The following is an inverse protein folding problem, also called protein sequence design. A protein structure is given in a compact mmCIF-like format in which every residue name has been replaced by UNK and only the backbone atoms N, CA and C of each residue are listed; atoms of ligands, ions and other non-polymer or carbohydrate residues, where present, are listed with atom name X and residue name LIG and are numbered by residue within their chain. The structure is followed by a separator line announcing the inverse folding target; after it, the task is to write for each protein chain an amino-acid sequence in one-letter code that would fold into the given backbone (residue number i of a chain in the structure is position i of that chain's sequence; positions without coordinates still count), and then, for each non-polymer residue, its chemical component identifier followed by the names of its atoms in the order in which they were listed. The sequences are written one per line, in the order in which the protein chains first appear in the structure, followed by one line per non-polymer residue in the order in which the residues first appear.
data_IF_220816309701
#
_entry.id   IF_220816309701
#
_cell.length_a   1.000
_cell.length_b   1.000
_cell.length_c   1.000
_cell.angle_alpha   90.00
_cell.angle_beta   90.00
_cell.angle_gamma   90.00
#
_symmetry.space_group_name_H-M   'P 1'
#
loop_
_entity.id
_entity.type
_entity.pdbx_description
1 polymer ?
#
# COMPACT_ATOMS: atom_id res chain seq x y z
N UNK A 1 27.64 -5.65 -26.33
CA UNK A 1 27.93 -4.28 -25.49
C UNK A 1 26.21 -3.91 -24.73
N UNK A 2 25.28 -3.57 -25.95
CA UNK A 2 24.38 -3.52 -25.78
C UNK A 2 23.65 -3.81 -24.26
N UNK A 3 24.09 -5.14 -24.21
CA UNK A 3 23.19 -5.69 -23.16
C UNK A 3 23.63 -5.11 -21.70
N UNK A 4 24.88 -4.64 -21.49
CA UNK A 4 25.15 -4.27 -19.78
C UNK A 4 25.19 -2.95 -19.70
N UNK A 5 24.87 -2.09 -20.99
CA UNK A 5 24.03 -0.77 -20.89
C UNK A 5 22.57 -1.00 -20.52
N UNK A 6 21.64 -1.58 -21.06
CA UNK A 6 20.30 -2.13 -20.84
C UNK A 6 20.25 -2.62 -19.52
N UNK A 7 20.98 -3.36 -18.95
CA UNK A 7 20.71 -3.59 -17.54
C UNK A 7 20.73 -2.39 -16.24
N UNK A 8 21.78 -1.52 -16.71
CA UNK A 8 21.94 -0.83 -15.93
C UNK A 8 21.07 0.40 -15.99
N UNK A 9 20.29 0.72 -17.30
CA UNK A 9 19.01 1.31 -17.44
C UNK A 9 18.16 0.91 -16.99
N UNK A 10 17.86 -0.58 -16.85
CA UNK A 10 16.99 -1.05 -16.00
C UNK A 10 16.93 -1.37 -14.53
N UNK A 11 18.28 -1.38 -14.20
CA UNK A 11 18.62 -1.15 -12.92
C UNK A 11 18.43 0.12 -11.77
N UNK A 12 18.85 1.22 -13.27
CA UNK A 12 18.65 2.57 -12.46
C UNK A 12 17.04 3.14 -12.73
N UNK A 13 16.03 2.54 -13.54
CA UNK A 13 14.42 3.01 -13.49
C UNK A 13 13.60 2.18 -11.98
N UNK A 14 14.28 0.64 -11.67
CA UNK A 14 13.95 0.27 -10.55
C UNK A 14 14.20 1.18 -9.57
N UNK A 15 15.01 1.80 -9.52
CA UNK A 15 15.88 2.48 -8.49
C UNK A 15 15.29 3.16 -8.10
N UNK A 16 14.61 4.22 -9.20
CA UNK A 16 14.05 5.81 -9.44
C UNK A 16 12.30 5.06 -9.27
N UNK A 17 11.91 4.07 -9.07
CA UNK A 17 10.60 3.39 -8.97
C UNK A 17 10.13 2.99 -7.27
N UNK A 18 11.53 2.72 -7.02
CA UNK A 18 11.63 1.98 -5.44
C UNK A 18 11.91 3.64 -4.63
N UNK A 19 12.36 4.52 -5.16
CA UNK A 19 12.22 5.88 -4.58
C UNK A 19 11.13 6.60 -4.53
N UNK A 20 10.29 6.45 -5.29
CA UNK A 20 8.78 6.71 -5.73
C UNK A 20 8.14 6.30 -4.61
N UNK A 21 8.26 5.23 -4.30
CA UNK A 21 7.21 4.33 -3.36
C UNK A 21 7.57 4.67 -1.93
N UNK A 22 9.49 4.15 -1.85
CA UNK A 22 9.82 4.88 -0.38
C UNK A 22 9.40 6.83 -0.45
N UNK A 23 9.37 7.93 -0.84
CA UNK A 23 8.45 8.84 -0.97
C UNK A 23 7.04 8.79 -0.58
N UNK A 24 6.52 8.16 -1.05
CA UNK A 24 5.12 8.29 -1.27
C UNK A 24 4.82 7.39 0.26
N UNK A 25 5.41 6.31 0.46
CA UNK A 25 5.39 5.72 2.02
C UNK A 25 5.73 6.81 3.13
N UNK A 26 6.94 7.38 3.23
CA UNK A 26 7.02 8.48 3.92
C UNK A 26 6.22 9.50 3.94
N UNK A 27 5.43 10.20 2.94
CA UNK A 27 4.32 11.28 2.93
C UNK A 27 3.57 10.97 3.60
N UNK A 28 3.12 9.84 3.55
CA UNK A 28 1.84 8.69 3.84
C UNK A 28 1.87 8.39 5.63
N UNK A 29 3.20 8.36 6.43
CA UNK A 29 3.67 7.93 7.68
C UNK A 29 2.39 8.25 8.72
N UNK A 30 1.87 9.87 8.57
CA UNK A 30 1.19 9.94 9.50
C UNK A 30 -0.64 10.26 8.97
N UNK A 31 -0.87 9.04 7.94
CA UNK A 31 -1.84 8.88 7.77
C UNK A 31 -2.85 7.89 8.35
N UNK A 32 -3.79 7.64 8.67
CA UNK A 32 -4.08 6.50 9.72
C UNK A 32 -5.01 5.67 8.43
N UNK A 33 -4.82 4.63 8.85
CA UNK A 33 -5.02 3.54 7.88
C UNK A 33 -4.44 3.18 6.83
N UNK A 34 -2.98 4.01 6.51
CA UNK A 34 -2.33 3.95 5.51
C UNK A 34 -1.32 2.58 5.37
N UNK A 35 -1.67 1.74 4.43
CA UNK A 35 -0.51 0.47 4.01
C UNK A 35 0.67 1.42 3.21
N UNK A 36 1.54 0.73 3.86
CA UNK A 36 2.40 1.27 2.79
C UNK A 36 2.74 0.09 1.51
N UNK A 37 3.37 0.28 0.68
CA UNK A 37 3.99 -0.31 -0.79
C UNK A 37 5.21 -0.65 -0.59
N UNK A 38 6.02 -2.16 -0.72
CA UNK A 38 6.53 -2.90 -0.99
C UNK A 38 7.01 -3.58 -2.01
N UNK A 39 7.81 -2.94 -2.79
CA UNK A 39 8.17 -3.12 -3.66
C UNK A 39 9.12 -4.86 -3.94
N UNK A 40 8.75 -5.51 -4.91
CA UNK A 40 9.17 -6.74 -5.34
C UNK A 40 10.01 -6.91 -6.57
N UNK A 41 11.56 -7.51 -6.70
CA UNK A 41 11.64 -7.66 -8.15
C UNK A 41 11.70 -8.62 -8.54
N UNK A 42 11.50 -9.42 -9.99
CA UNK A 42 11.71 -10.04 -10.58
C UNK A 42 13.23 -10.59 -11.08
N UNK A 43 13.80 -11.99 -10.90
CA UNK A 43 14.62 -12.03 -11.57
C UNK A 43 14.17 -12.66 -13.36
N UNK A 44 14.60 -11.99 -14.16
CA UNK A 44 14.00 -11.96 -15.38
C UNK A 44 15.37 -12.79 -15.54
N UNK A 45 15.27 -14.35 -15.81
CA UNK A 45 16.43 -15.15 -16.68
C UNK A 45 16.20 -14.78 -18.53
N UNK A 46 17.30 -14.12 -18.96
CA UNK A 46 17.30 -13.87 -20.05
C UNK A 46 18.36 -15.02 -20.83
N UNK A 47 17.47 -15.93 -20.21
CA UNK A 47 18.23 -17.83 -21.35
C UNK A 47 16.66 -18.25 -21.83
N UNK A 48 16.57 -18.22 -23.02
CA UNK A 48 16.03 -18.67 -23.72
C UNK A 48 15.58 -19.93 -23.32
N UNK A 49 14.57 -20.53 -24.08
CA UNK A 49 13.98 -21.73 -24.37
C UNK A 49 14.76 -22.26 -25.03
N UNK A 50 16.03 -22.67 -25.43
CA UNK A 50 16.95 -23.23 -26.33
C UNK A 50 17.84 -24.24 -24.97
N UNK A 51 17.73 -25.49 -24.46
CA UNK A 51 18.46 -25.77 -23.57
C UNK A 51 19.36 -27.30 -24.28
N UNK A 52 20.33 -26.35 -25.20
CA UNK A 52 20.96 -27.19 -25.85
C UNK A 52 22.26 -27.07 -26.38
N UNK A 53 22.57 -25.89 -25.72
CA UNK A 53 24.25 -25.16 -25.73
C UNK A 53 25.19 -25.66 -24.39
N UNK A 54 26.07 -26.49 -24.71
CA UNK A 54 26.94 -26.78 -23.48
C UNK A 54 27.41 -25.89 -23.09
N UNK A 55 27.49 -24.79 -23.56
CA UNK A 55 28.74 -23.71 -23.20
C UNK A 55 28.33 -22.00 -22.42
N UNK A 56 26.97 -22.34 -21.67
CA UNK A 56 26.74 -21.55 -21.16
C UNK A 56 27.11 -21.21 -19.68
N UNK A 57 28.64 -20.92 -19.40
CA UNK A 57 29.32 -21.14 -17.98
C UNK A 57 28.15 -20.00 -17.31
N UNK A 58 28.49 -20.72 -16.02
CA UNK A 58 27.59 -20.26 -14.71
C UNK A 58 27.86 -18.66 -14.07
N UNK A 59 28.71 -17.82 -15.09
CA UNK A 59 28.77 -16.56 -14.76
C UNK A 59 27.99 -15.69 -15.41
N UNK A 60 27.73 -16.46 -17.08
CA UNK A 60 26.87 -15.52 -17.62
C UNK A 60 25.70 -16.13 -17.17
N UNK A 61 24.87 -16.76 -16.99
CA UNK A 61 23.87 -17.32 -16.22
C UNK A 61 23.67 -16.36 -15.08
N UNK A 62 24.65 -15.60 -13.86
CA UNK A 62 24.81 -14.91 -13.27
C UNK A 62 24.84 -13.41 -13.48
N UNK A 63 25.37 -13.29 -14.51
CA UNK A 63 25.17 -11.80 -15.25
C UNK A 63 24.28 -11.07 -15.78
N UNK A 64 23.39 -12.57 -16.50
CA UNK A 64 22.29 -12.42 -17.46
C UNK A 64 21.16 -11.88 -16.26
N UNK A 65 21.07 -12.44 -14.99
CA UNK A 65 20.18 -12.53 -13.97
C UNK A 65 19.66 -10.74 -13.58
N UNK A 66 18.95 -9.97 -14.72
CA UNK A 66 18.75 -8.59 -14.19
C UNK A 66 17.27 -8.87 -13.18
N UNK A 67 17.45 -8.02 -11.75
CA UNK A 67 16.47 -7.71 -11.03
C UNK A 67 15.58 -6.57 -11.83
N UNK A 68 14.59 -6.90 -12.52
CA UNK A 68 13.96 -6.24 -13.12
C UNK A 68 12.55 -6.37 -12.01
N UNK A 69 12.49 -4.51 -11.65
CA UNK A 69 11.20 -4.35 -10.67
C UNK A 69 10.23 -5.25 -11.27
N UNK A 70 9.10 -6.15 -10.58
CA UNK A 70 8.27 -6.95 -10.44
C UNK A 70 7.15 -5.97 -10.68
N UNK A 71 7.03 -4.78 -9.29
CA UNK A 71 5.65 -4.26 -9.18
C UNK A 71 6.08 -4.09 -7.56
N UNK A 72 4.89 -3.05 -7.50
CA UNK A 72 4.50 -2.86 -5.70
C UNK A 72 3.88 -3.90 -4.91
N UNK A 73 3.55 -4.17 -3.83
CA UNK A 73 2.77 -4.92 -3.41
C UNK A 73 2.29 -4.34 -2.29
N UNK A 74 0.77 -4.03 -1.15
CA UNK A 74 0.51 -3.38 -0.53
C UNK A 74 0.83 -4.50 1.41
N UNK A 75 1.67 -3.81 1.86
CA UNK A 75 2.02 -4.35 2.87
C UNK A 75 0.94 -3.95 3.64
N UNK A 76 -0.16 -5.57 3.92
CA UNK A 76 -0.91 -5.56 5.09
C UNK A 76 -0.61 -5.48 6.46
N UNK A 77 0.29 -5.64 6.97
CA UNK A 77 0.83 -5.69 8.47
C UNK A 77 -0.51 -4.22 8.84
N UNK A 78 -0.65 -4.72 10.33
CA UNK A 78 -1.73 -3.71 11.31
C UNK A 78 -0.49 -2.66 11.81
N UNK A 79 -0.86 -1.42 11.13
CA UNK A 79 -0.26 -0.33 12.06
C UNK A 79 -0.76 0.20 13.50
N UNK A 80 -0.26 0.93 14.07
CA UNK A 80 -0.24 1.40 15.73
C UNK A 80 -1.53 1.35 15.73
N UNK A 81 -2.08 0.85 17.27
CA UNK A 81 -3.28 1.59 17.58
C UNK A 81 -3.25 2.46 18.20
N UNK A 82 -3.96 3.75 18.35
CA UNK A 82 -3.24 4.92 19.02
C UNK A 82 -4.94 5.34 19.86
N UNK A 83 -4.98 5.38 21.12
CA UNK A 83 -6.57 5.72 21.49
C UNK A 83 -6.77 7.11 21.52
N UNK A 84 -7.71 7.52 20.91
CA UNK A 84 -8.29 9.24 20.80
C UNK A 84 -9.31 9.51 21.90
N UNK A 85 -10.53 8.51 22.17
CA UNK A 85 -10.98 9.12 23.22
C UNK A 85 -12.73 9.40 22.96
N UNK A 86 -12.53 9.76 21.40
CA UNK A 86 -13.31 9.87 20.32
C UNK A 86 -14.31 8.68 20.45
N UNK A 87 -15.74 8.98 20.72
CA UNK A 87 -16.74 7.87 20.55
C UNK A 87 -17.04 7.04 19.13
N UNK A 88 -16.98 7.77 18.23
CA UNK A 88 -16.87 7.27 17.01
C UNK A 88 -15.42 6.98 15.87
N UNK A 89 -14.72 7.14 16.87
CA UNK A 89 -13.14 6.54 16.10
C UNK A 89 -13.11 5.11 16.58
N UNK A 90 -13.10 4.58 15.33
CA UNK A 90 -13.29 2.58 15.37
C UNK A 90 -11.35 2.41 14.62
N UNK A 91 -11.39 1.49 15.90
CA UNK A 91 -10.07 0.54 14.90
C UNK A 91 -10.63 -0.91 14.80
N UNK A 92 -9.72 -1.62 14.30
CA UNK A 92 -10.07 -2.73 13.75
C UNK A 92 -8.65 -3.84 14.84
N UNK A 93 -9.12 -4.65 15.27
CA UNK A 93 -7.76 -5.60 16.15
C UNK A 93 -7.94 -6.52 14.80
N UNK A 94 -7.09 -6.99 14.25
CA UNK A 94 -6.64 -8.11 13.39
C UNK A 94 -6.94 -7.93 11.68
N UNK A 95 -7.10 -8.85 10.91
CA UNK A 95 -7.46 -8.55 9.20
C UNK A 95 -9.01 -7.82 9.20
N UNK A 96 -9.25 -7.29 8.05
CA UNK A 96 -10.11 -6.78 8.03
C UNK A 96 -9.93 -5.42 7.56
N UNK A 97 -11.65 -5.20 6.80
CA UNK A 97 -11.12 -3.37 6.31
C UNK A 97 -13.15 -2.66 6.55
N UNK A 98 -13.14 -1.54 6.61
CA UNK A 98 -14.21 -1.07 6.87
C UNK A 98 -14.67 -0.76 5.46
N UNK A 99 -16.24 -0.45 5.24
CA UNK A 99 -16.63 -0.66 3.93
C UNK A 99 -17.37 1.05 3.73
N UNK A 100 -16.87 1.91 2.90
CA UNK A 100 -17.32 2.74 2.52
C UNK A 100 -18.16 3.00 1.39
N UNK A 101 -19.40 3.71 0.79
CA UNK A 101 -19.87 4.01 -0.10
C UNK A 101 -19.45 5.22 -0.91
N UNK A 102 -18.76 5.14 -1.62
CA UNK A 102 -17.78 6.46 -2.72
C UNK A 102 -18.91 7.05 -3.97
N UNK A 103 -18.60 7.75 -4.56
CA UNK A 103 -19.52 7.96 -6.06
C UNK A 103 -18.60 6.77 -7.11
N UNK A 104 -17.32 6.36 -6.86
CA UNK A 104 -17.22 5.31 -7.88
C UNK A 104 -17.83 3.37 -7.48
N UNK A 105 -18.49 3.49 -6.15
CA UNK A 105 -18.58 2.53 -5.45
C UNK A 105 -18.11 1.97 -4.28
N UNK A 106 -18.70 0.56 -3.75
CA UNK A 106 -17.75 0.50 -2.61
C UNK A 106 -16.55 0.37 -2.76
N UNK A 107 -15.49 0.98 -1.76
CA UNK A 107 -14.04 1.00 -1.27
C UNK A 107 -13.99 0.71 0.02
N UNK A 108 -12.91 0.27 0.63
CA UNK A 108 -12.53 -0.24 1.96
C UNK A 108 -11.01 0.44 2.57
N UNK A 109 -11.05 0.46 3.64
CA UNK A 109 -10.64 1.65 4.24
C UNK A 109 -10.20 0.96 5.64
N UNK A 110 -8.95 1.25 6.22
CA UNK A 110 -8.66 0.77 7.42
C UNK A 110 -8.98 2.38 8.28
N UNK A 111 -9.10 3.52 7.91
CA UNK A 111 -9.13 4.52 8.61
C UNK A 111 -10.37 4.41 9.46
N UNK A 112 -10.46 4.40 10.35
CA UNK A 112 -12.02 4.54 11.51
C UNK A 112 -11.99 5.87 11.96
N UNK A 113 -11.48 7.07 11.45
CA UNK A 113 -11.88 8.40 11.97
C UNK A 113 -13.08 8.69 11.25
N UNK A 114 -14.15 8.34 11.71
CA UNK A 114 -15.57 8.50 11.64
C UNK A 114 -16.25 9.45 12.27
N UNK A 115 -17.13 10.69 11.77
CA UNK A 115 -17.83 11.62 12.44
C UNK A 115 -19.57 11.52 11.91
N UNK A 116 -20.26 11.69 12.28
CA UNK A 116 -21.91 12.51 12.40
C UNK A 116 -22.02 13.10 11.33
N UNK A 117 -22.79 13.24 10.29
CA UNK A 117 -23.30 14.08 9.27
C UNK A 117 -24.04 14.78 9.44
N UNK A 118 -24.99 16.12 9.57
CA UNK A 118 -26.07 16.72 9.44
C UNK A 118 -27.08 15.95 9.45
N UNK A 119 -27.53 14.91 8.68
CA UNK A 119 -28.54 14.02 8.77
C UNK A 119 -28.55 12.89 9.31
N UNK A 120 -27.43 12.68 10.80
CA UNK A 120 -27.19 11.98 11.22
C UNK A 120 -26.26 10.54 10.79
N UNK A 121 -26.07 10.63 9.46
CA UNK A 121 -25.37 9.40 8.83
C UNK A 121 -24.01 9.10 9.19
N UNK A 122 -23.47 8.12 9.78
CA UNK A 122 -22.17 7.59 9.97
C UNK A 122 -21.39 8.12 8.67
N UNK A 123 -20.20 9.10 8.89
CA UNK A 123 -19.32 9.55 7.57
C UNK A 123 -17.98 9.27 7.77
N UNK A 124 -17.31 9.13 6.94
CA UNK A 124 -15.55 9.26 6.96
C UNK A 124 -15.32 10.42 6.93
N UNK A 125 -14.19 10.97 7.20
CA UNK A 125 -13.27 12.56 7.08
C UNK A 125 -13.49 13.37 5.96
N UNK A 126 -13.99 12.49 4.49
CA UNK A 126 -14.28 12.79 3.10
C UNK A 126 -15.85 12.95 2.72
N UNK A 127 -16.36 12.63 4.18
CA UNK A 127 -17.68 12.90 3.71
C UNK A 127 -18.84 11.54 3.15
N UNK A 128 -17.67 10.21 2.66
CA UNK A 128 -18.12 9.13 2.40
C UNK A 128 -18.86 8.03 3.55
N UNK A 129 -20.00 7.81 2.94
CA UNK A 129 -20.97 6.70 3.98
C UNK A 129 -20.05 5.29 4.29
N UNK A 130 -20.35 5.34 5.78
CA UNK A 130 -19.49 4.38 6.06
C UNK A 130 -20.94 2.92 6.38
N UNK A 131 -20.92 2.23 5.65
CA UNK A 131 -21.47 0.93 5.28
C UNK A 131 -21.89 0.04 6.74
N UNK A 132 -23.23 -0.50 6.71
CA UNK A 132 -22.75 -1.83 7.88
C UNK A 132 -23.23 -3.61 7.00
N UNK A 133 -23.12 -4.35 7.76
CA UNK A 133 -22.99 -5.46 7.09
C UNK A 133 -23.28 -6.15 5.84
N UNK A 134 -24.67 -5.24 5.72
CA UNK A 134 -25.57 -5.33 4.82
C UNK A 134 -25.33 -4.80 3.59
N UNK A 135 -24.29 -3.89 3.77
CA UNK A 135 -23.98 -2.66 2.86
C UNK A 135 -24.88 -1.60 2.61
N UNK A 136 -25.17 -0.90 3.92
CA UNK A 136 -26.40 0.38 3.00
C UNK A 136 -25.84 1.24 4.96
N UNK A 137 -25.90 2.21 4.43
CA UNK A 137 -25.39 3.66 5.39
C UNK A 137 -25.90 3.52 6.90
N UNK A 138 -25.21 3.62 7.74
CA UNK A 138 -25.19 3.70 8.98
C UNK A 138 -25.94 4.86 9.67
N UNK A 139 -27.18 4.72 10.62
CA UNK A 139 -27.60 6.23 10.70
C UNK A 139 -27.83 6.41 12.37
N UNK A 140 -27.17 7.32 12.74
CA UNK A 140 -26.74 7.35 14.03
C UNK A 140 -27.42 8.28 14.72
N UNK A 141 -28.98 7.89 15.34
CA UNK A 141 -29.30 9.15 16.13
C UNK A 141 -28.56 10.19 17.45
N UNK A 142 -28.95 11.20 18.12
CA UNK A 142 -28.61 11.89 18.78
C UNK A 142 -28.27 10.84 20.42
N UNK A 143 -27.40 10.51 20.85
CA UNK A 143 -27.26 10.30 21.97
C UNK A 143 -25.48 9.96 22.61
N UNK A 144 -25.65 8.92 23.41
CA UNK A 144 -24.25 8.26 23.76
C UNK A 144 -23.89 7.38 23.18
N UNK A 145 -23.18 7.30 22.60
CA UNK A 145 -22.83 6.08 21.46
C UNK A 145 -21.94 5.30 22.08
N UNK A 146 -22.27 3.85 22.20
CA UNK A 146 -21.18 2.66 22.66
C UNK A 146 -21.61 1.63 21.40
N UNK A 147 -19.72 1.19 21.17
CA UNK A 147 -19.72 0.07 20.11
C UNK A 147 -19.21 -0.92 20.58
N UNK A 148 -19.90 -2.30 20.66
CA UNK A 148 -18.60 -3.46 20.72
C UNK A 148 -17.83 -4.00 20.08
N UNK A 149 -17.12 -4.60 20.57
CA UNK A 149 -16.44 -5.71 20.06
C UNK A 149 -16.73 -6.24 18.88
N UNK A 150 -17.70 -6.80 18.40
CA UNK A 150 -18.02 -6.89 17.42
C UNK A 150 -18.90 -6.51 16.29
N UNK A 151 -18.57 -4.79 16.52
CA UNK A 151 -18.84 -3.76 15.38
C UNK A 151 -20.36 -3.43 15.59
N UNK A 152 -21.33 -4.01 16.71
CA UNK A 152 -22.71 -3.41 16.89
C UNK A 152 -22.66 -2.23 18.00
N UNK A 153 -23.33 -1.18 16.97
CA UNK A 153 -23.51 0.29 17.50
C UNK A 153 -25.01 0.48 18.45
N UNK A 154 -24.97 0.78 19.55
CA UNK A 154 -25.89 0.95 20.49
C UNK A 154 -25.69 2.37 21.02
N UNK A 155 -27.09 3.39 20.56
CA UNK A 155 -27.30 4.34 21.42
C UNK A 155 -27.96 4.59 22.44
N UNK A 156 -27.42 5.21 23.43
CA UNK A 156 -28.30 5.55 25.10
C UNK A 156 -28.80 7.20 24.37
N UNK A 157 -30.28 6.88 24.45
CA UNK A 157 -31.09 8.28 24.19
C UNK A 157 -32.20 8.25 25.62
N UNK A 158 -32.88 9.27 25.95
CA UNK A 158 -33.70 9.69 26.90
C UNK A 158 -35.18 8.44 27.27
N UNK A 159 -34.87 7.50 26.07
CA UNK A 159 -35.94 6.08 26.06
C UNK A 159 -35.16 4.85 26.33
N UNK A 160 -33.95 4.53 26.63
CA UNK A 160 -33.20 3.60 26.44
C UNK A 160 -32.04 3.23 25.73
N UNK A 161 -31.63 2.28 25.57
CA UNK A 161 -30.83 1.95 24.31
C UNK A 161 -31.01 1.21 23.24
N UNK A 162 -31.49 1.72 22.33
CA UNK A 162 -31.31 1.11 20.62
C UNK A 162 -30.05 1.02 20.19
N UNK A 163 -30.59 -0.37 19.69
CA UNK A 163 -29.04 -1.27 18.63
C UNK A 163 -29.30 -0.27 17.24
N UNK A 164 -28.45 0.08 17.16
CA UNK A 164 -28.76 1.36 15.02
C UNK A 164 -27.95 0.28 14.05
N UNK A 165 -27.53 -0.26 14.76
CA UNK A 165 -27.09 -1.29 13.22
C UNK A 165 -25.55 -2.12 13.73
N UNK A 166 -24.47 -3.10 13.18
CA UNK A 166 -23.69 -3.43 13.16
C UNK A 166 -22.94 -2.80 12.20
N UNK A 167 -21.43 -2.29 12.00
CA UNK A 167 -20.40 -2.00 11.18
C UNK A 167 -20.28 -3.01 10.39
N UNK A 168 -19.92 -2.70 9.04
CA UNK A 168 -19.19 -3.80 7.77
C UNK A 168 -18.16 -3.59 7.94
N UNK A 169 -17.53 -4.92 8.59
CA UNK A 169 -16.11 -5.52 8.37
C UNK A 169 -15.60 -6.37 7.74
N UNK A 170 -15.02 -6.00 6.52
CA UNK A 170 -14.77 -6.56 5.54
C UNK A 170 -13.67 -7.65 5.40
N UNK A 171 -13.59 -8.95 5.09
CA UNK A 171 -11.72 -9.19 4.80
C UNK A 171 -11.76 -10.01 2.91
N UNK A 172 -10.78 -10.16 2.73
CA UNK A 172 -10.76 -10.79 0.87
C UNK A 172 -9.70 -12.12 1.39
N UNK A 173 -10.03 -12.89 0.45
CA UNK A 173 -9.62 -14.32 0.20
C UNK A 173 -8.18 -13.91 -0.25
N UNK A 174 -8.25 -13.23 -1.10
CA UNK A 174 -6.92 -12.82 -2.04
C UNK A 174 -6.68 -10.92 -1.70
N UNK A 175 -5.51 -10.77 -0.63
CA UNK A 175 -5.99 -9.38 -0.58
C UNK A 175 -4.37 -8.68 -1.53
N UNK A 176 -3.87 -9.40 -2.57
CA UNK A 176 -3.43 -9.11 -3.83
C UNK A 176 -3.64 -8.17 -4.78
N UNK A 177 -5.11 -8.82 -4.94
CA UNK A 177 -5.90 -8.50 -5.64
C UNK A 177 -6.73 -6.65 -5.55
N UNK A 178 -6.05 -6.55 -3.98
CA UNK A 178 -6.64 -4.94 -3.32
C UNK A 178 -5.70 -4.14 -4.37
N UNK A 179 -6.70 -2.76 -4.78
CA UNK A 179 -6.06 -1.87 -5.56
C UNK A 179 -6.29 -0.36 -4.79
N UNK A 180 -4.96 0.35 -4.51
CA UNK A 180 -5.00 1.54 -3.83
C UNK A 180 -5.59 2.28 -4.66
N UNK A 181 -6.79 3.00 -3.74
CA UNK A 181 -7.72 3.86 -4.51
C UNK A 181 -7.94 5.11 -3.26
N UNK A 182 -6.38 6.12 -3.70
CA UNK A 182 -6.09 6.86 -2.81
C UNK A 182 -4.59 6.49 -2.24
N UNK A 183 -5.17 7.26 -0.70
CA UNK A 183 -4.17 7.15 0.19
C UNK A 183 -4.06 5.91 1.27
N UNK A 184 -5.77 5.69 1.39
CA UNK A 184 -6.03 4.49 2.66
C UNK A 184 -7.49 4.09 2.71
N UNK A 185 -7.42 4.15 0.94
CA UNK A 185 -8.98 3.10 0.18
C UNK A 185 -8.51 2.48 -0.67
N UNK A 186 -8.70 1.17 -0.72
CA UNK A 186 -8.69 0.24 -1.24
C UNK A 186 -10.09 -0.39 -2.04
N UNK A 187 -10.13 -0.69 -3.12
CA UNK A 187 -10.80 -1.26 -4.48
C UNK A 187 -10.67 -2.67 -4.76
N UNK A 188 -11.93 -3.49 -4.14
CA UNK A 188 -11.71 -4.87 -4.03
C UNK A 188 -10.99 -5.12 -5.51
N UNK A 189 -11.37 -4.48 -6.69
CA UNK A 189 -10.89 -5.34 -8.38
C UNK A 189 -11.87 -6.52 -8.26
N UNK A 190 -10.80 -7.69 -8.23
CA UNK A 190 -12.41 -9.06 -8.79
C UNK A 190 -12.32 -9.55 -7.12
N UNK A 191 -11.41 -9.22 -6.18
CA UNK A 191 -11.54 -9.90 -5.16
C UNK A 191 -13.55 -10.20 -4.53
N UNK A 192 -13.41 -11.10 -3.57
CA UNK A 192 -14.98 -10.65 -2.73
C UNK A 192 -14.91 -10.51 -1.98
N UNK A 193 -15.45 -9.48 -1.42
CA UNK A 193 -15.41 -9.72 0.48
C UNK A 193 -16.06 -10.63 0.84
N UNK A 194 -15.69 -11.24 1.79
CA UNK A 194 -15.97 -11.82 3.27
C UNK A 194 -16.08 -11.37 4.44
N UNK A 195 -16.75 -12.10 5.17
CA UNK A 195 -17.63 -11.02 6.57
C UNK A 195 -15.68 -11.15 7.59
N UNK A 196 -15.21 -10.45 8.18
CA UNK A 196 -13.75 -10.72 8.59
C UNK A 196 -14.33 -10.47 10.59
N UNK A 197 -13.50 -11.97 10.87
CA UNK A 197 -13.65 -11.83 12.31
C UNK A 197 -12.59 -10.75 12.75
N UNK A 198 -12.37 -9.78 12.72
CA UNK A 198 -11.42 -8.92 13.39
C UNK A 198 -12.62 -7.53 14.63
N UNK A 199 -12.27 -7.79 15.58
CA UNK A 199 -12.58 -6.84 16.75
C UNK A 199 -12.62 -5.44 17.21
N UNK A 200 -13.67 -4.75 16.81
CA UNK A 200 -13.93 -3.29 17.07
C UNK A 200 -13.42 -2.69 17.99
N UNK A 201 -12.83 -2.08 18.15
CA UNK A 201 -12.27 -1.26 19.14
C UNK A 201 -12.68 0.56 18.91
N UNK A 202 -13.58 0.68 20.08
CA UNK A 202 -13.80 1.63 20.27
C UNK A 202 -13.31 3.28 21.01
N UNK A 203 -13.22 4.34 20.06
CA UNK A 203 -12.02 4.83 20.97
C UNK A 203 -10.45 5.31 20.10
N UNK A 204 -10.32 4.31 19.21
CA UNK A 204 -8.90 4.29 19.33
C UNK A 204 -8.95 4.28 17.17
N UNK A 205 -8.18 4.95 16.55
CA UNK A 205 -8.02 5.23 15.01
C UNK A 205 -6.16 3.65 15.15
N UNK A 206 -6.64 3.69 13.93
CA UNK A 206 -5.16 3.00 13.19
C UNK A 206 -4.62 3.19 12.28
N UNK A 207 -3.23 4.18 13.25
CA UNK A 207 -2.00 4.88 12.44
C UNK A 207 -1.66 3.97 10.91
N UNK A 208 -0.80 4.38 10.13
CA UNK A 208 0.23 4.15 9.13
C UNK A 208 0.63 3.04 9.70
N UNK A 209 0.99 1.94 8.86
CA UNK A 209 2.18 0.66 9.00
C UNK A 209 3.46 0.77 8.72
N UNK A 210 3.26 2.65 8.64
CA UNK A 210 5.21 2.72 8.01
C UNK A 210 5.56 3.94 9.06
N UNK A 211 6.62 3.90 9.71
CA UNK A 211 7.20 4.30 10.62
C UNK A 211 7.64 5.79 10.06
N UNK A 212 7.78 7.07 10.19
CA UNK A 212 8.50 7.87 9.76
C UNK A 212 9.97 7.92 9.75
N UNK A 213 10.64 7.06 10.84
CA UNK A 213 12.11 7.10 11.08
C UNK A 213 12.77 6.22 10.33
N UNK A 214 11.92 4.54 9.59
CA UNK A 214 12.40 4.14 9.03
C UNK A 214 12.31 4.10 7.54
N UNK A 215 10.87 5.06 7.33
CA UNK A 215 10.56 5.65 6.23
C UNK A 215 11.85 6.80 5.54
N UNK A 216 12.23 7.60 6.14
CA UNK A 216 13.59 8.38 6.20
C UNK A 216 14.90 7.58 6.05
N UNK A 217 14.71 6.55 6.78
CA UNK A 217 16.16 5.87 6.46
C UNK A 217 16.12 4.83 4.89
N UNK A 218 14.78 4.60 4.75
CA UNK A 218 14.95 3.50 3.80
C UNK A 218 14.93 4.59 2.48
N UNK A 219 14.20 5.85 2.45
CA UNK A 219 14.42 6.94 1.55
C UNK A 219 16.06 7.50 1.14
N UNK A 220 16.99 7.59 1.97
CA UNK A 220 18.31 8.23 1.82
C UNK A 220 18.67 6.92 1.15
N UNK A 221 18.56 5.59 1.80
CA UNK A 221 19.05 4.19 0.97
C UNK A 221 19.18 4.52 -0.49
N UNK A 222 17.72 4.44 -0.63
CA UNK A 222 17.35 4.24 -1.75
C UNK A 222 18.11 5.16 -2.78
N UNK A 223 18.39 6.23 -2.23
CA UNK A 223 18.34 7.73 -2.76
C UNK A 223 19.94 7.47 -3.27
N UNK A 224 20.82 6.81 -2.29
CA UNK A 224 22.22 6.58 -2.51
C UNK A 224 22.16 5.65 -3.22
N UNK A 225 21.71 4.59 -3.42
CA UNK A 225 21.71 3.13 -4.66
C UNK A 225 21.27 3.99 -5.96
N UNK A 226 20.53 5.15 -5.76
CA UNK A 226 20.21 5.53 -7.39
C UNK A 226 21.12 6.82 -7.84
N UNK A 227 21.65 7.26 -6.95
CA UNK A 227 23.08 7.88 -7.29
C UNK A 227 24.36 7.55 -7.67
N UNK A 228 24.74 5.76 -7.02
CA UNK A 228 25.46 5.30 -7.23
C UNK A 228 25.70 4.70 -8.62
N UNK A 229 23.91 4.35 -8.86
CA UNK A 229 23.83 3.76 -10.39
C UNK A 229 24.03 4.95 -11.51
N UNK A 230 23.70 5.85 -10.98
CA UNK A 230 23.62 7.12 -12.13
C UNK A 230 25.25 7.33 -12.11
N UNK A 231 26.21 7.10 -11.51
CA UNK A 231 27.75 7.51 -11.50
C UNK A 231 28.37 6.06 -12.12
N UNK A 232 27.67 5.11 -11.83
CA UNK A 232 28.22 3.88 -12.67
C UNK A 232 27.76 4.02 -14.44
N UNK A 233 26.83 4.44 -14.61
CA UNK A 233 26.22 4.95 -15.74
C UNK A 233 27.05 6.18 -16.77
N UNK A 234 27.64 6.92 -15.81
CA UNK A 234 27.94 8.14 -16.57
C UNK A 234 29.89 7.26 -16.78
N UNK A 235 30.35 6.98 -15.92
CA UNK A 235 31.47 6.15 -15.88
C UNK A 235 31.25 5.19 -16.97
N UNK A 236 30.79 4.46 -17.43
CA UNK A 236 30.37 3.73 -18.45
C UNK A 236 30.14 4.04 -19.78
N UNK A 237 29.88 5.74 -19.82
CA UNK A 237 29.27 6.44 -20.74
C UNK A 237 30.50 7.15 -21.46
N UNK A 238 31.31 7.31 -20.58
CA UNK A 238 32.73 8.28 -20.70
C UNK A 238 33.91 7.35 -21.11
N UNK A 239 33.98 6.10 -20.74
CA UNK A 239 34.89 5.40 -21.04
C UNK A 239 34.38 4.65 -22.39
N UNK A 240 33.32 4.33 -23.18
CA UNK A 240 32.81 3.98 -24.16
C UNK A 240 33.08 5.39 -24.87
N UNK A 241 32.55 6.11 -25.03
CA UNK A 241 33.36 7.80 -26.06
C UNK A 241 34.23 7.86 -25.81
N UNK A 242 35.38 7.77 -25.28
CA UNK A 242 36.76 7.67 -24.79
C UNK A 242 37.26 6.44 -26.11
N UNK A 243 37.14 5.07 -25.55
CA UNK A 243 37.44 4.26 -26.60
C UNK A 243 37.19 4.37 -28.30
N UNK A 244 35.87 4.63 -28.39
CA UNK A 244 35.29 5.10 -29.33
C UNK A 244 36.42 6.20 -30.34
N UNK A 245 36.27 7.24 -29.10
CA UNK A 245 36.94 8.61 -30.16
C UNK A 245 39.09 8.19 -30.01
N UNK A 246 39.54 7.01 -29.32
CA UNK A 246 40.80 6.67 -29.42
C UNK A 246 41.15 5.50 -30.53
N UNK A 247 39.94 4.55 -30.70
CA UNK A 247 40.69 3.11 -31.08
C UNK A 247 39.92 2.90 -32.45
N UNK A 248 38.91 3.93 -32.90
CA UNK A 248 38.05 4.06 -34.25
C UNK A 248 39.78 4.61 -35.41
N UNK A 249 39.86 4.44 -36.05
CA UNK A 249 40.78 4.49 -37.25
C UNK A 249 40.72 5.62 -37.74
N UNK A 250 41.34 6.63 -37.68
CA UNK A 250 40.69 8.16 -38.96
C UNK A 250 41.11 7.77 -39.89
N UNK A 251 39.78 7.19 -40.73
CA UNK A 251 39.98 7.29 -42.12
C UNK A 251 40.13 8.74 -42.81
#
# INVERSE_FOLDING_TARGET
MDSGLYAAYTGLMSRTQALDTAANNLANAGTNGFRAQRDYFRGVFAGGLDRESPADSQVGESVNGFGVLGGNRLDMGQGQLARTGNPLDLALEGQGFFALQTKSGISYTRDGAFSRSSTGVLQSSRGELVLDVNQKPITIPTGTIHVTPDGSISVSATGGNVIVGQVGVFDFTDESNLIADGTNRFSAGNAKPVAANALVQQGAIEGANEDAIHGTMQLVLVQRQAEMMQKALSVFNNEFDKTAAEDLPRV
#
